data_IF_668366513070
#
_entry.id   IF_668366513070
#
_cell.length_a   1.000
_cell.length_b   1.000
_cell.length_c   1.000
_cell.angle_alpha   90.00
_cell.angle_beta   90.00
_cell.angle_gamma   90.00
#
_symmetry.space_group_name_H-M   'P 1'
#
loop_
_entity.id
_entity.type
_entity.pdbx_description
1 polymer ?
#
# COMPACT_ATOMS: atom_id res chain seq x y z
N UNK A 1 20.97 -24.43 -41.79
CA UNK A 1 20.72 -25.33 -40.26
C UNK A 1 20.51 -24.40 -39.50
N UNK A 2 19.61 -23.46 -39.22
CA UNK A 2 19.02 -23.09 -38.13
C UNK A 2 18.52 -22.97 -37.05
N UNK A 3 19.46 -23.03 -36.05
CA UNK A 3 18.99 -24.03 -34.75
C UNK A 3 17.98 -22.82 -34.13
N UNK A 4 16.77 -23.33 -33.49
CA UNK A 4 15.86 -22.62 -33.00
C UNK A 4 15.77 -23.33 -31.45
N UNK A 5 16.18 -22.51 -30.42
CA UNK A 5 16.37 -22.63 -29.22
C UNK A 5 15.02 -22.34 -28.22
N UNK A 6 14.08 -23.04 -27.75
CA UNK A 6 12.59 -22.88 -27.40
C UNK A 6 13.04 -22.68 -25.65
N UNK A 7 13.81 -21.67 -24.86
CA UNK A 7 13.71 -21.61 -23.78
C UNK A 7 12.17 -21.35 -22.60
N UNK A 8 11.69 -22.72 -22.32
CA UNK A 8 10.36 -22.33 -21.43
C UNK A 8 11.25 -22.32 -19.85
N UNK A 9 10.69 -21.07 -19.33
CA UNK A 9 11.15 -21.32 -17.80
C UNK A 9 9.57 -21.25 -17.10
N UNK A 10 9.48 -22.46 -16.46
CA UNK A 10 8.34 -22.82 -15.46
C UNK A 10 8.48 -21.93 -14.11
N UNK A 11 7.93 -20.10 -14.04
CA UNK A 11 7.69 -20.18 -12.78
C UNK A 11 6.26 -20.17 -12.16
N UNK A 12 6.34 -21.58 -11.97
CA UNK A 12 4.48 -22.00 -11.15
C UNK A 12 5.08 -21.12 -9.82
N UNK A 13 4.51 -19.74 -9.43
CA UNK A 13 4.49 -19.25 -7.99
C UNK A 13 3.12 -20.34 -7.59
N UNK A 14 3.13 -20.69 -6.36
CA UNK A 14 2.19 -21.29 -6.02
C UNK A 14 1.16 -20.76 -5.41
N UNK A 15 -0.26 -20.70 -5.68
CA UNK A 15 -1.24 -19.96 -4.97
C UNK A 15 -1.25 -19.63 -3.51
N UNK A 16 -0.88 -18.45 -3.21
CA UNK A 16 -1.10 -17.95 -1.51
C UNK A 16 -2.19 -18.56 -0.91
N UNK A 17 -2.18 -19.93 -0.32
CA UNK A 17 -3.52 -20.25 0.36
C UNK A 17 -3.65 -19.10 1.33
N UNK A 18 -5.13 -18.87 1.16
CA UNK A 18 -6.07 -17.52 2.52
C UNK A 18 -6.27 -18.79 3.53
N UNK A 19 -5.45 -18.82 4.66
CA UNK A 19 -5.43 -19.52 5.65
C UNK A 19 -6.86 -18.89 6.63
N UNK A 20 -8.11 -18.96 6.34
CA UNK A 20 -9.37 -18.90 6.69
C UNK A 20 -10.44 -19.52 6.82
N UNK A 21 -10.03 -20.65 7.81
CA UNK A 21 -11.35 -21.49 8.53
C UNK A 21 -11.20 -23.24 7.29
N UNK A 22 -10.36 -23.50 8.56
CA UNK A 22 -10.59 -25.15 8.98
C UNK A 22 -11.65 -25.02 9.87
N UNK A 23 -12.82 -24.94 10.01
CA UNK A 23 -14.13 -25.12 10.68
C UNK A 23 -14.85 -25.95 9.95
N UNK A 24 -14.26 -27.01 10.21
CA UNK A 24 -15.18 -28.71 9.72
C UNK A 24 -16.74 -28.93 10.39
N UNK A 25 -17.87 -28.77 9.98
CA UNK A 25 -19.09 -29.09 10.58
C UNK A 25 -20.16 -28.67 9.48
N UNK A 26 -20.25 -30.06 8.90
CA UNK A 26 -21.85 -30.45 8.23
C UNK A 26 -23.01 -29.31 8.32
N UNK A 27 -23.25 -28.62 7.23
CA UNK A 27 -24.40 -28.24 7.32
C UNK A 27 -24.36 -28.28 5.56
N UNK A 28 -25.17 -28.85 4.84
CA UNK A 28 -25.74 -27.90 3.11
C UNK A 28 -26.49 -27.03 3.06
N UNK A 29 -25.60 -25.98 3.39
CA UNK A 29 -26.42 -24.67 2.29
C UNK A 29 -25.62 -23.87 2.29
N UNK A 30 -24.70 -24.45 0.99
CA UNK A 30 -23.55 -23.35 1.14
C UNK A 30 -23.76 -22.57 -0.56
N UNK A 31 -24.84 -22.63 -0.77
CA UNK A 31 -25.09 -21.38 -2.44
C UNK A 31 -25.90 -20.44 -2.11
N UNK A 32 -25.61 -20.07 -0.91
CA UNK A 32 -26.53 -18.00 -0.82
C UNK A 32 -25.64 -17.11 0.30
N UNK A 33 -24.29 -17.85 0.39
CA UNK A 33 -23.34 -16.75 1.31
C UNK A 33 -22.53 -15.82 0.30
N UNK A 34 -22.11 -16.25 -0.95
CA UNK A 34 -21.52 -15.71 -2.07
C UNK A 34 -22.05 -14.90 -2.57
N UNK A 35 -23.27 -14.40 -2.90
CA UNK A 35 -24.12 -13.73 -2.95
C UNK A 35 -23.97 -11.67 -2.27
N UNK A 36 -23.55 -12.21 -1.33
CA UNK A 36 -23.39 -10.46 -0.07
C UNK A 36 -21.79 -10.46 0.28
N UNK A 37 -20.85 -10.72 -0.74
CA UNK A 37 -19.34 -10.89 -0.43
C UNK A 37 -18.57 -9.66 -0.44
N UNK A 38 -18.65 -8.72 -0.23
CA UNK A 38 -17.74 -7.57 -0.59
C UNK A 38 -16.34 -7.52 -0.67
N UNK A 39 -15.75 -7.57 -1.41
CA UNK A 39 -13.83 -7.43 -1.36
C UNK A 39 -13.37 -5.54 -0.73
N UNK A 40 -12.73 -5.99 -0.04
CA UNK A 40 -11.78 -4.49 0.46
C UNK A 40 -10.47 -4.81 -0.11
N UNK A 41 -9.90 -3.63 -1.16
CA UNK A 41 -8.67 -3.73 -1.41
C UNK A 41 -8.18 -2.60 -0.13
N UNK A 42 -7.34 -2.73 0.37
CA UNK A 42 -6.69 -1.66 0.99
C UNK A 42 -4.95 -1.33 0.63
N UNK A 43 -4.69 -0.15 0.28
CA UNK A 43 -3.81 0.08 -0.56
C UNK A 43 -3.08 1.32 0.18
N UNK A 44 -2.02 1.09 0.33
CA UNK A 44 -0.89 1.85 0.90
C UNK A 44 -0.19 3.27 -0.25
N UNK A 45 -0.07 4.23 0.15
CA UNK A 45 0.33 5.38 -1.18
C UNK A 45 1.73 4.73 -1.62
N UNK A 46 1.85 4.91 -2.71
CA UNK A 46 3.48 4.62 -3.18
C UNK A 46 4.22 5.69 -2.46
N UNK A 47 5.82 5.02 -2.96
CA UNK A 47 6.88 5.94 -2.30
C UNK A 47 6.59 7.48 -2.81
N UNK A 48 6.79 8.11 -1.39
CA UNK A 48 7.03 9.79 -1.85
C UNK A 48 8.19 10.28 -2.08
N UNK A 49 8.23 11.63 -2.26
CA UNK A 49 9.82 12.24 -2.16
C UNK A 49 10.72 12.57 -0.86
N UNK A 50 9.71 12.38 0.48
CA UNK A 50 10.30 12.18 1.39
C UNK A 50 10.87 11.08 2.16
N UNK A 51 10.29 9.89 1.62
CA UNK A 51 10.18 8.54 2.09
C UNK A 51 11.69 8.05 2.48
N UNK A 52 12.84 8.47 1.80
CA UNK A 52 14.47 7.75 1.86
C UNK A 52 14.97 7.25 0.79
N UNK A 53 14.07 7.02 -0.19
CA UNK A 53 13.93 6.37 -1.27
C UNK A 53 15.31 6.54 -2.19
N UNK A 54 15.65 7.67 -2.57
CA UNK A 54 16.81 8.44 -3.31
C UNK A 54 17.89 8.55 -2.09
N UNK A 55 19.30 8.41 -3.10
CA UNK A 55 20.32 8.12 -1.99
C UNK A 55 20.52 9.75 -1.39
N UNK A 56 20.94 9.66 -0.30
CA UNK A 56 21.06 11.06 0.76
C UNK A 56 19.43 11.72 1.03
N UNK A 57 18.19 10.73 0.56
CA UNK A 57 17.28 11.65 1.65
C UNK A 57 16.97 10.70 2.95
N UNK A 58 16.30 11.36 3.98
CA UNK A 58 16.17 10.72 5.08
C UNK A 58 14.59 10.53 5.43
N UNK A 59 14.32 9.71 6.36
CA UNK A 59 13.08 9.21 6.37
C UNK A 59 12.30 10.34 7.34
N UNK A 60 11.16 11.25 6.97
CA UNK A 60 10.65 12.05 7.94
C UNK A 60 9.20 11.79 8.17
N UNK A 61 9.12 12.46 9.54
CA UNK A 61 7.56 12.27 9.65
C UNK A 61 6.81 13.38 9.00
N UNK A 62 5.81 12.48 7.99
CA UNK A 62 5.09 13.02 6.77
C UNK A 62 4.05 14.28 7.59
N UNK A 63 3.05 12.89 8.07
CA UNK A 63 1.66 13.29 8.80
C UNK A 63 0.71 13.61 7.57
N UNK A 64 0.01 15.21 7.88
CA UNK A 64 -1.10 16.08 6.86
C UNK A 64 0.19 16.93 5.70
N UNK A 65 1.14 16.77 6.21
CA UNK A 65 2.38 17.22 4.88
C UNK A 65 1.83 16.56 3.28
N UNK A 66 1.44 17.72 2.72
CA UNK A 66 1.19 16.98 1.03
C UNK A 66 2.19 16.93 0.44
N UNK A 67 3.01 15.70 0.28
CA UNK A 67 4.21 15.70 -0.39
C UNK A 67 4.00 14.10 -1.16
N UNK A 68 4.24 14.95 -2.97
CA UNK A 68 3.98 13.97 -4.17
C UNK A 68 4.83 12.54 -3.75
N UNK A 69 3.94 11.85 -5.23
CA UNK A 69 4.93 10.47 -4.68
C UNK A 69 6.56 10.66 -5.62
N UNK A 70 7.18 10.01 -5.92
CA UNK A 70 8.54 9.91 -6.14
C UNK A 70 7.95 8.85 -7.72
N UNK A 71 9.23 8.89 -8.68
CA UNK A 71 8.47 7.99 -9.92
C UNK A 71 8.75 6.78 -9.38
N UNK A 72 9.07 6.16 -8.09
CA UNK A 72 9.69 4.95 -8.11
C UNK A 72 7.89 4.63 -7.32
N UNK A 73 7.63 5.48 -6.56
CA UNK A 73 6.27 5.72 -6.21
C UNK A 73 5.47 5.65 -7.25
N UNK A 74 5.70 6.21 -8.38
CA UNK A 74 4.29 5.93 -9.35
C UNK A 74 4.50 4.90 -10.13
N UNK A 75 5.86 4.34 -10.35
CA UNK A 75 6.03 2.96 -10.78
C UNK A 75 5.39 1.45 -10.30
N UNK A 76 5.52 1.66 -8.21
CA UNK A 76 5.03 1.05 -7.81
C UNK A 76 3.20 1.08 -7.68
N UNK A 77 2.78 2.58 -7.90
CA UNK A 77 1.08 2.36 -7.85
C UNK A 77 0.67 1.63 -9.17
N UNK A 78 1.36 1.60 -10.38
CA UNK A 78 0.71 1.46 -11.72
C UNK A 78 0.96 -0.26 -11.76
N UNK A 79 2.54 -0.81 -10.83
CA UNK A 79 1.99 -2.04 -10.94
C UNK A 79 0.99 -2.34 -9.91
N UNK A 80 1.19 -1.89 -8.66
CA UNK A 80 -0.20 -2.82 -7.98
C UNK A 80 -1.68 -2.86 -8.78
N UNK A 81 -1.91 -1.96 -9.65
CA UNK A 81 -2.98 -1.86 -10.59
C UNK A 81 -2.80 -3.09 -11.24
N UNK A 82 -1.89 -3.17 -11.81
CA UNK A 82 -1.94 -4.44 -12.71
C UNK A 82 -1.80 -5.73 -11.90
N UNK A 83 -1.83 -5.53 -10.96
CA UNK A 83 -1.46 -6.97 -10.16
C UNK A 83 -3.33 -7.32 -9.53
N UNK A 84 -3.77 -6.28 -9.38
CA UNK A 84 -5.31 -6.49 -8.83
C UNK A 84 -5.72 -7.05 -9.73
N UNK A 85 -5.78 -6.85 -10.94
CA UNK A 85 -6.46 -6.63 -12.26
C UNK A 85 -5.86 -8.30 -13.12
N UNK A 86 -4.85 -8.58 -11.92
CA UNK A 86 -4.51 -10.07 -12.81
C UNK A 86 -5.57 -10.92 -11.37
N UNK A 87 -5.56 -10.55 -10.49
CA UNK A 87 -6.25 -11.38 -9.01
C UNK A 87 -7.78 -10.87 -9.35
N UNK A 88 -8.32 -10.21 -10.07
CA UNK A 88 -9.69 -9.49 -10.24
C UNK A 88 -10.01 -9.37 -11.43
N UNK A 89 -10.03 -9.90 -12.58
CA UNK A 89 -9.76 -10.11 -14.07
C UNK A 89 -11.38 -9.25 -13.97
N UNK A 90 -12.01 -8.64 -15.21
CA UNK A 90 -12.96 -7.96 -15.15
C UNK A 90 -14.13 -9.13 -15.21
N UNK A 91 -14.01 -10.35 -15.98
CA UNK A 91 -15.10 -11.53 -15.37
C UNK A 91 -15.72 -11.72 -14.02
N UNK A 92 -14.29 -11.63 -13.73
CA UNK A 92 -14.75 -11.81 -11.63
C UNK A 92 -15.12 -10.36 -10.68
N UNK A 93 -14.63 -9.48 -11.28
CA UNK A 93 -15.56 -8.54 -10.73
C UNK A 93 -14.28 -6.85 -11.19
N UNK A 94 -15.34 -5.94 -11.15
CA UNK A 94 -14.98 -4.68 -10.98
C UNK A 94 -14.73 -3.20 -9.98
N UNK A 95 -13.72 -2.72 -10.15
CA UNK A 95 -13.33 -1.62 -9.13
C UNK A 95 -15.30 -0.37 -8.82
N UNK A 96 -15.99 -1.34 -7.96
CA UNK A 96 -17.41 -0.39 -7.81
C UNK A 96 -17.12 0.81 -7.32
N UNK A 97 -16.08 1.03 -5.98
CA UNK A 97 -15.50 2.21 -5.90
C UNK A 97 -13.89 2.69 -4.61
N UNK A 98 -14.08 4.02 -4.87
CA UNK A 98 -12.39 4.18 -4.94
C UNK A 98 -12.64 5.51 -3.44
N UNK A 99 -11.66 4.71 -2.53
CA UNK A 99 -11.74 6.00 -1.54
C UNK A 99 -10.14 6.41 -1.24
N UNK A 100 -10.19 7.61 -0.86
CA UNK A 100 -8.66 7.87 -0.77
C UNK A 100 -8.83 9.26 0.48
N UNK A 101 -7.44 8.97 1.30
CA UNK A 101 -7.30 10.84 2.23
C UNK A 101 -6.92 11.41 0.82
N UNK A 102 -7.53 12.88 1.41
CA UNK A 102 -7.49 13.90 0.81
C UNK A 102 -6.04 14.19 -0.03
N UNK A 103 -5.12 13.43 0.85
CA UNK A 103 -3.39 14.14 0.81
C UNK A 103 -3.56 13.54 -0.69
N UNK A 104 -2.65 14.36 -1.19
CA UNK A 104 -1.71 14.10 -2.84
C UNK A 104 -1.49 12.85 -3.43
N UNK A 105 -0.51 12.66 -2.17
CA UNK A 105 0.26 10.85 -2.28
C UNK A 105 -1.03 9.98 -2.57
N UNK A 106 -1.80 10.16 -1.62
CA UNK A 106 -2.96 8.85 -1.79
C UNK A 106 -3.57 9.21 -3.61
N UNK A 107 -4.27 10.23 -3.35
CA UNK A 107 -5.03 10.33 -4.63
C UNK A 107 -4.06 10.02 -5.82
N UNK A 108 -2.88 10.34 -5.92
CA UNK A 108 -1.90 10.13 -7.29
C UNK A 108 -2.16 8.42 -7.30
N UNK A 109 -1.82 7.63 -6.16
CA UNK A 109 -1.84 6.62 -6.03
C UNK A 109 -2.24 5.36 -6.53
N UNK A 110 -3.70 6.26 -6.12
CA UNK A 110 -5.34 5.63 -5.98
C UNK A 110 -5.29 5.77 -7.78
N UNK A 111 -5.12 6.99 -8.36
CA UNK A 111 -5.31 7.39 -9.75
C UNK A 111 -4.28 6.57 -10.74
N UNK A 112 -3.36 6.21 -10.46
CA UNK A 112 -2.42 5.08 -10.99
C UNK A 112 -2.13 3.90 -10.92
N UNK A 113 -2.85 3.30 -9.79
CA UNK A 113 -3.08 2.27 -9.36
C UNK A 113 -4.57 1.54 -10.43
N UNK A 114 -5.78 2.52 -10.51
CA UNK A 114 -6.83 2.67 -11.16
C UNK A 114 -6.31 2.31 -12.95
N UNK A 115 -5.78 3.30 -13.08
CA UNK A 115 -4.83 3.68 -14.62
C UNK A 115 -4.26 2.44 -14.78
N UNK A 116 -3.28 1.56 -14.03
CA UNK A 116 -2.45 -0.04 -14.25
C UNK A 116 -3.77 -1.03 -14.10
N UNK A 117 -4.61 -0.85 -13.78
CA UNK A 117 -6.06 -1.36 -13.53
C UNK A 117 -6.52 -2.09 -14.98
N UNK A 118 -7.34 -0.21 -14.86
CA UNK A 118 -7.70 -0.22 -16.67
C UNK A 118 -6.62 -0.44 -17.86
N UNK A 119 -5.54 -0.55 -17.92
CA UNK A 119 -4.72 -1.16 -19.05
C UNK A 119 -4.77 -2.48 -19.67
N UNK A 120 -5.53 -2.91 -18.80
CA UNK A 120 -6.07 -4.83 -18.76
C UNK A 120 -7.77 -4.21 -19.34
N UNK A 121 -8.93 -3.97 -19.25
CA UNK A 121 -9.73 -3.28 -19.58
C UNK A 121 -10.26 -1.83 -19.33
N UNK A 122 -10.07 -1.35 -20.80
CA UNK A 122 -10.64 0.43 -20.35
C UNK A 122 -12.19 0.40 -19.73
N UNK A 123 -13.07 -0.40 -19.47
CA UNK A 123 -14.12 0.13 -19.04
C UNK A 123 -14.58 -0.02 -17.51
N UNK A 124 -13.55 0.36 -16.88
CA UNK A 124 -13.31 -0.08 -15.34
C UNK A 124 -13.15 1.42 -14.44
N UNK A 125 -13.88 2.43 -14.75
CA UNK A 125 -14.03 3.88 -14.10
C UNK A 125 -14.52 3.15 -12.66
N UNK A 126 -14.52 3.49 -11.29
CA UNK A 126 -14.97 3.08 -10.41
C UNK A 126 -16.46 4.13 -10.29
N UNK A 127 -17.83 3.75 -10.22
CA UNK A 127 -18.94 4.34 -9.85
C UNK A 127 -18.76 5.58 -9.00
N UNK A 128 -17.95 5.10 -8.06
CA UNK A 128 -17.48 6.33 -6.85
C UNK A 128 -16.31 6.42 -6.73
N UNK A 129 -15.66 8.06 -6.57
CA UNK A 129 -14.53 8.26 -5.96
C UNK A 129 -14.70 9.06 -5.16
N UNK A 130 -14.43 9.18 -3.64
CA UNK A 130 -14.47 9.82 -2.86
C UNK A 130 -12.99 10.32 -1.80
N UNK A 131 -12.94 11.56 -2.06
CA UNK A 131 -11.90 11.82 -1.11
C UNK A 131 -12.45 12.50 0.51
N UNK A 132 -11.57 12.17 1.33
CA UNK A 132 -12.05 12.02 2.94
C UNK A 132 -11.07 12.45 3.87
N UNK A 133 -10.96 13.38 3.99
CA UNK A 133 -10.31 13.70 5.04
C UNK A 133 -9.74 12.69 6.80
N UNK A 134 -10.95 11.91 7.19
CA UNK A 134 -10.55 11.38 8.28
C UNK A 134 -10.06 9.73 7.83
N UNK A 135 -9.56 9.90 6.07
CA UNK A 135 -9.05 8.34 6.08
C UNK A 135 -7.26 9.51 5.87
N UNK A 136 -6.80 10.40 6.19
CA UNK A 136 -5.57 10.98 6.67
C UNK A 136 -5.00 10.17 7.48
N UNK A 137 -3.51 10.04 7.66
CA UNK A 137 -2.69 9.35 8.11
C UNK A 137 -2.48 10.29 9.41
N UNK A 138 -2.00 9.58 10.68
CA UNK A 138 -1.64 10.62 11.71
C UNK A 138 -1.46 12.03 11.97
N UNK A 139 -2.05 12.85 12.51
CA UNK A 139 -0.92 14.57 12.83
C UNK A 139 -0.18 14.15 13.58
N UNK A 140 0.97 14.43 13.10
CA UNK A 140 2.40 14.30 14.38
C UNK A 140 2.56 15.65 14.77
N UNK A 141 1.76 16.09 14.07
CA UNK A 141 1.89 17.73 15.18
C UNK A 141 3.47 18.38 14.73
N UNK A 142 4.26 18.78 16.22
CA UNK A 142 5.69 19.36 15.97
C UNK A 142 6.71 18.54 15.25
N UNK A 143 5.94 17.15 14.70
CA UNK A 143 6.81 16.50 14.57
C UNK A 143 7.34 16.25 12.72
N UNK A 144 6.39 16.67 12.67
CA UNK A 144 6.05 16.99 11.03
C UNK A 144 7.60 17.52 10.41
N UNK A 145 7.89 16.78 9.72
CA UNK A 145 8.86 17.22 8.50
C UNK A 145 10.57 17.03 9.29
N UNK A 146 10.76 16.52 10.66
CA UNK A 146 11.87 16.00 11.55
C UNK A 146 11.96 14.24 10.75
N UNK A 147 13.38 14.41 10.87
CA UNK A 147 13.84 13.39 10.44
C UNK A 147 13.70 12.59 11.52
N UNK A 148 13.34 10.89 11.20
CA UNK A 148 13.27 9.94 12.47
C UNK A 148 14.52 9.53 12.88
N UNK A 149 15.27 9.09 12.47
CA UNK A 149 17.02 9.07 13.42
C UNK A 149 17.15 10.03 14.28
N UNK A 150 17.29 11.47 13.83
CA UNK A 150 18.00 12.09 15.04
C UNK A 150 17.02 12.56 16.11
N UNK A 151 15.56 12.33 15.84
CA UNK A 151 14.39 12.15 17.26
C UNK A 151 14.79 10.62 17.31
N UNK A 152 15.12 9.78 17.36
CA UNK A 152 15.00 8.24 18.16
C UNK A 152 16.82 8.52 18.54
N UNK A 153 17.45 9.12 17.89
CA UNK A 153 18.89 8.94 18.55
C UNK A 153 19.04 10.00 19.77
N UNK A 154 18.15 11.34 19.88
CA UNK A 154 18.37 12.32 20.38
C UNK A 154 17.57 11.83 21.74
N UNK A 155 16.32 11.22 21.72
CA UNK A 155 15.78 10.32 22.82
C UNK A 155 16.24 9.20 23.58
N UNK A 156 17.30 8.54 23.29
CA UNK A 156 17.76 7.75 23.65
C UNK A 156 19.13 8.31 24.41
N UNK A 157 19.76 9.83 23.71
CA UNK A 157 20.67 10.22 24.61
C UNK A 157 20.09 10.57 25.93
N UNK A 158 19.52 11.35 25.81
CA UNK A 158 18.21 11.91 27.02
C UNK A 158 18.06 10.67 28.25
N UNK A 159 17.70 9.28 27.57
CA UNK A 159 17.36 8.84 28.71
C UNK A 159 18.62 8.19 29.34
N UNK A 160 19.80 8.04 28.87
CA UNK A 160 21.13 7.99 29.44
C UNK A 160 21.81 8.78 30.28
N UNK A 161 21.75 9.65 30.24
CA UNK A 161 21.55 11.07 31.06
C UNK A 161 21.28 10.46 32.06
N UNK A 162 20.09 10.65 32.58
CA UNK A 162 19.38 10.11 33.87
C UNK A 162 19.45 9.01 34.65
N UNK A 163 20.88 8.23 34.30
CA UNK A 163 21.17 7.15 35.11
C UNK A 163 22.06 7.34 36.12
N UNK A 164 22.84 8.23 36.27
CA UNK A 164 24.44 8.40 35.88
C UNK A 164 24.12 9.47 37.20
N UNK A 165 23.08 9.94 38.21
CA UNK A 165 23.10 11.36 39.06
C UNK A 165 22.68 10.38 40.15
N UNK A 166 23.13 9.39 41.39
CA UNK A 166 22.77 9.01 42.47
C UNK A 166 24.15 8.39 42.94
N UNK A 167 25.22 8.68 43.30
CA UNK A 167 26.08 7.81 44.58
C UNK A 167 27.48 8.53 44.88
N UNK A 168 26.93 9.85 45.51
CA UNK A 168 27.95 10.41 47.02
C UNK A 168 27.22 10.21 47.64
N UNK A 169 27.65 9.06 48.74
CA UNK A 169 28.02 9.25 50.20
C UNK A 169 28.65 8.39 50.75
#
# INVERSE_FOLDING_TARGET
>A
KETTTTHHTNDHVPPIKNSVNDVDSNNGNSENNDANTFTLLLVRHGNSVWNGGQPGTQETFTGWTDVALSDVGVEEAKAMGTQVASLYPPKRGTIDACFTSVLGRATMTAHYCLWGFAEQDWRTEPRQYVSDYRLNERHYGALQGLVKDHIENGNRRNNNNNNNGDGDD
#
